data_IF_392031997691
#
_entry.id   IF_392031997691
#
_cell.length_a   1.000
_cell.length_b   1.000
_cell.length_c   1.000
_cell.angle_alpha   90.00
_cell.angle_beta   90.00
_cell.angle_gamma   90.00
#
_symmetry.space_group_name_H-M   'P 1'
#
loop_
_entity.id
_entity.type
_entity.pdbx_description
1 polymer ?
#
# COMPACT_ATOMS: atom_id res chain seq x y z
N UNK A 1 -14.51 -21.77 3.47
CA UNK A 1 -13.31 -20.87 3.76
C UNK A 1 -13.73 -19.63 3.35
N UNK A 2 -12.90 -18.58 4.27
CA UNK A 2 -12.53 -17.40 3.83
C UNK A 2 -11.14 -16.91 3.46
N UNK A 3 -10.79 -16.13 2.91
CA UNK A 3 -9.14 -15.50 2.56
C UNK A 3 -9.50 -13.99 3.05
N UNK A 4 -8.21 -13.73 4.14
CA UNK A 4 -8.42 -12.24 4.34
C UNK A 4 -6.92 -11.68 4.64
N UNK A 5 -6.22 -10.77 3.42
CA UNK A 5 -4.96 -11.02 3.02
C UNK A 5 -4.53 -9.66 2.69
N UNK A 6 -4.77 -8.40 2.46
CA UNK A 6 -4.85 -7.44 1.62
C UNK A 6 -5.54 -8.02 0.15
N UNK A 7 -6.72 -8.58 0.12
CA UNK A 7 -6.76 -8.49 -1.36
C UNK A 7 -7.94 -7.75 -1.81
N UNK A 8 -7.21 -6.98 -2.76
CA UNK A 8 -8.04 -6.23 -3.77
C UNK A 8 -9.17 -7.40 -4.75
N UNK A 9 -10.57 -6.50 -4.95
CA UNK A 9 -11.64 -7.27 -5.80
C UNK A 9 -11.64 -6.54 -7.02
N UNK A 10 -10.45 -7.07 -8.01
CA UNK A 10 -10.59 -6.79 -9.00
C UNK A 10 -11.34 -7.38 -10.41
N UNK A 11 -11.62 -6.81 -11.18
CA UNK A 11 -12.51 -7.41 -12.11
C UNK A 11 -12.19 -9.11 -12.91
N UNK A 12 -10.90 -9.44 -12.75
CA UNK A 12 -9.78 -10.56 -12.79
C UNK A 12 -10.47 -11.58 -11.66
N UNK A 13 -10.39 -11.24 -10.75
CA UNK A 13 -10.50 -11.85 -9.63
C UNK A 13 -12.39 -12.02 -9.28
N UNK A 14 -12.84 -11.28 -9.77
CA UNK A 14 -14.04 -11.50 -9.38
C UNK A 14 -14.99 -12.61 -10.34
N UNK A 15 -14.06 -13.09 -11.51
CA UNK A 15 -14.76 -14.10 -12.18
C UNK A 15 -14.67 -15.45 -11.64
N UNK A 16 -13.57 -15.45 -10.44
CA UNK A 16 -13.19 -16.33 -9.79
C UNK A 16 -14.09 -17.16 -8.90
N UNK A 17 -14.06 -15.86 -7.72
CA UNK A 17 -14.07 -15.46 -6.28
C UNK A 17 -15.56 -14.86 -5.70
N UNK A 18 -15.71 -14.64 -4.97
CA UNK A 18 -16.87 -13.69 -4.37
C UNK A 18 -16.15 -13.00 -3.68
N UNK A 19 -16.71 -11.95 -3.55
CA UNK A 19 -16.01 -10.71 -1.82
C UNK A 19 -16.65 -10.14 -1.34
N UNK A 20 -16.39 -9.72 -0.29
CA UNK A 20 -17.45 -8.66 0.13
C UNK A 20 -17.30 -7.35 0.15
N UNK A 21 -18.00 -6.52 0.69
CA UNK A 21 -17.71 -4.90 0.69
C UNK A 21 -16.17 -4.61 0.98
N UNK A 22 -15.74 -3.72 0.77
CA UNK A 22 -14.32 -2.94 1.31
C UNK A 22 -14.25 -3.15 2.90
N UNK A 23 -13.04 -3.70 3.35
CA UNK A 23 -13.25 -3.31 4.78
C UNK A 23 -12.13 -2.64 4.89
N UNK A 24 -11.28 -2.42 4.09
CA UNK A 24 -10.05 -1.16 4.14
C UNK A 24 -9.82 -1.12 2.95
N UNK A 25 -9.52 0.43 2.95
CA UNK A 25 -9.08 1.70 1.60
C UNK A 25 -7.62 1.43 1.63
N UNK A 26 -6.84 1.37 0.35
CA UNK A 26 -5.85 1.74 0.59
C UNK A 26 -5.03 3.09 -0.35
N UNK A 27 -4.76 3.47 0.84
CA UNK A 27 -3.97 5.22 0.29
C UNK A 27 -2.71 4.73 -0.03
N UNK A 28 -2.21 5.33 -1.38
CA UNK A 28 -0.90 5.13 -1.54
C UNK A 28 0.11 6.50 -1.00
N UNK A 29 1.27 5.87 -0.94
CA UNK A 29 2.13 6.77 -0.54
C UNK A 29 3.52 7.17 -1.02
N UNK A 30 4.60 8.27 -1.19
CA UNK A 30 5.19 8.46 -1.43
C UNK A 30 6.51 8.78 -0.38
N UNK A 31 7.63 7.86 -0.52
CA UNK A 31 8.77 8.61 0.50
C UNK A 31 9.79 9.21 0.34
N UNK A 32 10.40 9.50 0.29
CA UNK A 32 11.50 10.59 0.09
C UNK A 32 12.32 10.94 1.45
N UNK A 33 13.52 11.17 1.28
CA UNK A 33 14.75 11.59 2.11
C UNK A 33 14.34 12.71 2.49
N UNK A 34 14.34 13.42 4.00
CA UNK A 34 13.66 14.93 4.27
C UNK A 34 14.39 15.98 3.79
N UNK A 35 15.34 15.44 3.34
CA UNK A 35 16.80 16.54 2.65
C UNK A 35 16.42 17.07 1.07
N UNK A 36 15.53 16.17 0.50
CA UNK A 36 14.87 15.99 -0.46
C UNK A 36 13.25 16.71 -1.06
N UNK A 37 12.23 16.87 0.61
CA UNK A 37 11.20 17.20 0.74
C UNK A 37 11.14 18.66 -0.59
N UNK A 38 11.48 19.44 -0.60
CA UNK A 38 11.38 20.65 -1.24
C UNK A 38 11.89 20.42 -3.36
N UNK A 39 12.63 19.40 -3.14
CA UNK A 39 13.27 18.88 -4.53
C UNK A 39 11.60 17.86 -4.91
N UNK A 40 11.42 17.18 -4.33
CA UNK A 40 10.30 16.02 -5.13
C UNK A 40 8.93 16.43 -4.45
N UNK A 41 8.18 17.37 -5.12
CA UNK A 41 7.00 17.92 -4.87
C UNK A 41 5.86 17.57 -6.02
N UNK A 42 6.14 17.14 -6.60
CA UNK A 42 4.89 16.12 -7.71
C UNK A 42 5.68 15.15 -8.17
N UNK A 43 4.65 13.92 -9.40
CA UNK A 43 5.02 13.25 -9.81
C UNK A 43 5.54 13.60 -10.60
N UNK A 44 5.93 14.59 -11.79
CA UNK A 44 7.03 14.91 -12.78
C UNK A 44 8.07 15.77 -12.24
N UNK A 45 8.39 15.89 -10.78
CA UNK A 45 9.44 15.71 -10.21
C UNK A 45 10.45 14.65 -9.95
N UNK A 46 9.50 13.53 -10.31
CA UNK A 46 10.28 12.23 -10.21
C UNK A 46 11.25 11.66 -11.98
N UNK A 47 10.43 12.47 -12.64
CA UNK A 47 11.19 12.07 -14.06
C UNK A 47 12.42 11.60 -13.99
N UNK A 48 12.57 11.00 -14.85
CA UNK A 48 14.42 10.59 -14.76
C UNK A 48 14.88 9.75 -13.30
N UNK A 49 14.43 9.92 -12.20
CA UNK A 49 14.61 9.65 -11.24
C UNK A 49 14.51 7.54 -10.68
N UNK A 50 14.87 7.25 -9.85
CA UNK A 50 14.62 5.84 -9.84
C UNK A 50 13.78 5.75 -8.48
N UNK A 51 12.71 5.30 -8.73
CA UNK A 51 11.88 5.12 -7.86
C UNK A 51 11.65 3.28 -7.43
N UNK A 52 11.60 3.19 -6.25
CA UNK A 52 11.15 1.67 -6.17
C UNK A 52 10.38 1.22 -5.58
N UNK A 53 9.80 0.22 -5.99
CA UNK A 53 8.34 -0.57 -5.33
C UNK A 53 8.84 -1.85 -5.16
N UNK A 54 7.78 -2.53 -4.37
CA UNK A 54 7.70 -3.85 -3.57
C UNK A 54 7.27 -4.44 -5.03
N UNK A 55 7.99 -5.37 -5.61
CA UNK A 55 7.20 -6.84 -6.93
C UNK A 55 6.27 -6.99 -6.61
N UNK A 56 5.22 -7.28 -7.33
CA UNK A 56 3.92 -8.20 -7.52
C UNK A 56 3.10 -7.61 -6.29
N UNK A 57 3.41 -6.21 -6.14
CA UNK A 57 2.07 -5.50 -5.01
C UNK A 57 1.24 -4.06 -6.40
N UNK A 58 0.25 -3.71 -6.21
CA UNK A 58 -0.85 -3.01 -6.74
C UNK A 58 0.32 -1.35 -7.07
N UNK A 59 1.07 -1.30 -6.36
CA UNK A 59 2.08 -0.19 -6.51
C UNK A 59 2.74 -0.37 -7.34
N UNK A 60 3.58 -1.00 -7.48
CA UNK A 60 4.62 -1.85 -8.84
C UNK A 60 3.41 -1.41 -10.03
N UNK A 61 2.31 -2.05 -10.27
CA UNK A 61 1.21 -1.09 -11.12
C UNK A 61 1.00 -0.06 -11.59
N UNK A 62 0.57 0.78 -10.34
CA UNK A 62 0.70 2.48 -10.03
C UNK A 62 1.96 3.09 -10.79
N UNK A 63 2.94 2.45 -9.96
CA UNK A 63 4.10 3.25 -10.24
C UNK A 63 4.54 3.43 -11.87
N UNK A 64 4.39 1.86 -12.56
CA UNK A 64 4.57 2.08 -14.22
C UNK A 64 3.84 2.32 -14.97
N UNK A 65 2.49 2.47 -14.57
CA UNK A 65 1.48 3.18 -15.08
C UNK A 65 1.29 5.13 -15.43
N UNK A 66 1.88 5.33 -13.64
CA UNK A 66 1.95 6.43 -13.39
C UNK A 66 3.29 7.33 -13.49
N UNK A 67 4.34 7.09 -13.73
CA UNK A 67 5.50 7.65 -13.48
C UNK A 67 6.37 7.14 -14.36
N UNK A 68 5.60 7.26 -15.37
CA UNK A 68 6.17 6.62 -17.14
C UNK A 68 7.54 7.07 -17.23
N UNK A 69 8.13 8.45 -16.77
CA UNK A 69 9.21 9.26 -17.04
C UNK A 69 10.37 8.65 -16.07
N UNK A 70 9.90 7.67 -15.10
CA UNK A 70 10.89 7.40 -13.89
C UNK A 70 11.78 5.71 -14.38
N UNK A 71 12.47 5.75 -13.33
CA UNK A 71 13.17 4.48 -13.27
C UNK A 71 12.73 3.24 -12.47
N UNK A 72 11.43 2.38 -12.63
CA UNK A 72 11.24 1.43 -11.78
C UNK A 72 12.51 0.68 -11.09
N UNK A 73 12.46 0.44 -9.78
CA UNK A 73 13.21 -0.41 -9.22
C UNK A 73 12.38 -1.42 -8.63
N UNK A 74 12.43 -2.69 -8.91
CA UNK A 74 11.16 -3.61 -8.24
C UNK A 74 12.35 -4.36 -7.10
N UNK A 75 12.08 -4.26 -6.19
CA UNK A 75 12.87 -5.02 -5.05
C UNK A 75 11.85 -6.20 -4.78
N UNK A 76 12.56 -7.19 -3.80
CA UNK A 76 11.58 -8.04 -3.35
C UNK A 76 10.90 -7.95 -1.86
N UNK A 77 11.95 -7.48 -1.15
CA UNK A 77 11.58 -6.82 0.20
C UNK A 77 11.14 -5.15 0.27
N UNK A 78 10.11 -4.32 1.25
CA UNK A 78 10.22 -3.07 1.05
C UNK A 78 11.05 -2.89 2.10
N UNK A 79 11.78 -3.45 3.74
CA UNK A 79 13.00 -2.92 4.06
C UNK A 79 14.48 -2.83 2.65
N UNK A 80 14.26 -3.62 2.13
CA UNK A 80 15.55 -3.36 0.81
C UNK A 80 15.22 -2.09 0.28
N UNK A 81 14.16 -1.67 -0.26
CA UNK A 81 13.71 -0.28 -0.71
C UNK A 81 14.06 0.68 0.11
N UNK A 82 13.28 0.75 1.67
CA UNK A 82 13.80 1.83 2.21
C UNK A 82 15.17 2.27 2.23
N UNK A 83 16.18 0.92 3.09
CA UNK A 83 17.88 1.04 2.85
C UNK A 83 18.34 1.47 1.39
N UNK A 84 17.87 1.37 0.07
CA UNK A 84 18.05 2.13 -1.07
C UNK A 84 17.71 3.55 -1.07
N UNK A 85 16.98 3.73 -0.40
CA UNK A 85 16.47 5.38 -0.08
C UNK A 85 16.89 6.40 0.45
N UNK A 86 17.53 5.72 1.93
CA UNK A 86 18.28 6.09 2.67
C UNK A 86 19.77 6.36 2.39
N UNK A 87 20.27 5.43 1.49
CA UNK A 87 21.85 5.30 0.99
C UNK A 87 21.61 6.09 -0.48
N UNK A 88 20.43 6.70 -0.95
CA UNK A 88 20.56 7.66 -1.78
C UNK A 88 20.64 7.07 -3.15
N UNK A 89 20.46 5.56 -3.39
CA UNK A 89 20.30 4.29 -4.46
C UNK A 89 19.35 4.91 -5.21
N UNK A 90 17.88 5.24 -4.56
CA UNK A 90 16.83 5.36 -5.07
C UNK A 90 16.32 6.85 -4.53
N UNK A 91 15.61 7.39 -5.23
CA UNK A 91 15.24 8.94 -4.73
C UNK A 91 13.98 8.98 -4.12
N UNK A 92 12.69 7.70 -4.69
CA UNK A 92 11.83 7.71 -3.71
C UNK A 92 11.30 6.33 -3.88
N UNK A 93 10.34 5.74 -2.64
CA UNK A 93 9.66 4.69 -2.63
C UNK A 93 8.32 4.80 -2.61
N UNK A 94 7.57 3.92 -3.56
CA UNK A 94 6.24 4.12 -3.41
C UNK A 94 5.41 2.67 -2.93
N UNK A 95 4.61 3.30 -2.09
CA UNK A 95 4.14 1.94 -0.77
C UNK A 95 2.91 2.62 -0.43
N UNK A 96 2.19 1.22 0.49
CA UNK A 96 0.70 1.59 0.92
C UNK A 96 1.37 2.82 2.10
N UNK A 97 0.22 3.79 2.16
CA UNK A 97 0.49 4.91 3.66
C UNK A 97 0.08 3.91 4.75
N UNK A 98 -0.53 3.17 5.39
CA UNK A 98 0.31 2.77 6.70
C UNK A 98 1.35 2.19 6.58
N UNK A 99 2.08 1.54 5.69
CA UNK A 99 3.23 1.22 5.75
C UNK A 99 4.28 1.85 5.92
N UNK A 100 4.30 2.95 4.99
CA UNK A 100 4.89 4.07 4.74
C UNK A 100 4.74 5.12 6.44
N UNK A 101 4.11 5.06 7.02
CA UNK A 101 3.84 5.83 8.83
C UNK A 101 4.40 4.52 9.27
N UNK A 102 4.40 3.47 9.55
CA UNK A 102 5.33 2.28 10.24
C UNK A 102 6.62 3.20 10.11
N UNK A 103 7.19 2.69 8.90
CA UNK A 103 8.85 3.57 8.63
C UNK A 103 9.08 4.65 9.11
N UNK A 104 8.17 5.76 9.49
CA UNK A 104 8.57 6.98 9.53
C UNK A 104 8.77 7.01 11.31
N UNK A 105 8.10 6.42 11.50
CA UNK A 105 7.95 6.35 12.91
C UNK A 105 9.41 5.66 13.63
N UNK A 106 10.62 5.19 13.11
CA UNK A 106 11.53 4.91 13.06
C UNK A 106 12.36 5.73 12.36
N UNK A 107 12.46 6.46 11.37
CA UNK A 107 13.38 6.79 11.03
C UNK A 107 13.07 8.48 10.05
N UNK A 108 13.45 8.88 11.08
CA UNK A 108 13.42 10.80 10.74
C UNK A 108 14.48 11.36 9.12
N UNK A 109 15.37 10.44 9.01
CA UNK A 109 16.05 10.97 7.90
C UNK A 109 14.83 10.46 6.68
N UNK A 110 13.60 9.97 6.81
CA UNK A 110 12.67 9.87 5.29
C UNK A 110 11.45 10.65 6.03
N UNK A 111 10.89 10.84 5.05
CA UNK A 111 9.39 11.33 5.11
C UNK A 111 8.58 11.75 3.93
N UNK A 112 6.91 11.77 3.97
CA UNK A 112 6.04 11.94 3.27
C UNK A 112 6.79 12.71 2.25
N UNK A 113 5.99 12.58 0.88
CA UNK A 113 6.28 13.39 -0.26
C UNK A 113 4.74 14.40 0.32
N UNK A 114 4.54 15.40 -0.51
CA UNK A 114 3.31 15.72 -0.51
C UNK A 114 2.32 15.83 -1.61
N UNK A 115 2.44 14.19 -2.50
CA UNK A 115 1.97 13.83 -3.48
C UNK A 115 1.91 12.61 -3.13
N UNK A 116 0.92 11.77 -3.76
CA UNK A 116 0.88 10.52 -4.02
C UNK A 116 0.50 9.77 -5.06
N UNK A 117 0.22 8.53 -5.94
CA UNK A 117 0.00 8.34 -7.07
C UNK A 117 -1.75 7.95 -6.55
N UNK A 118 -2.14 8.01 -7.57
CA UNK A 118 -4.03 7.56 -7.95
C UNK A 118 -4.12 6.36 -7.67
N UNK A 119 -4.87 6.02 -6.50
CA UNK A 119 -5.63 4.52 -7.06
C UNK A 119 -6.71 3.93 -7.29
N UNK A 120 -7.29 3.23 -7.94
CA UNK A 120 -8.55 2.56 -8.06
C UNK A 120 -9.13 2.54 -7.25
N UNK A 121 -10.72 2.87 -7.80
CA UNK A 121 -11.88 1.92 -7.09
C UNK A 121 -11.60 0.55 -6.30
N UNK A 122 -11.18 -0.31 -7.23
CA UNK A 122 -10.61 -1.86 -7.28
C UNK A 122 -9.63 -2.01 -6.33
N UNK A 123 -8.80 -0.79 -5.76
CA UNK A 123 -7.45 -1.13 -4.95
C UNK A 123 -8.09 -1.52 -3.33
N UNK A 124 -9.09 -0.94 -3.18
CA UNK A 124 -9.86 -1.28 -1.99
C UNK A 124 -9.80 -2.91 -1.63
N UNK A 125 -9.38 -3.31 -0.13
CA UNK A 125 -8.99 -4.32 0.62
C UNK A 125 -10.25 -5.16 0.74
N UNK A 126 -10.55 -6.44 0.62
CA UNK A 126 -11.63 -7.20 0.94
C UNK A 126 -11.28 -8.70 1.35
N UNK A 127 -12.41 -9.35 1.39
CA UNK A 127 -12.54 -10.72 2.22
C UNK A 127 -12.91 -11.73 0.73
N UNK A 128 -11.95 -12.64 0.11
CA UNK A 128 -11.93 -13.21 -0.56
C UNK A 128 -13.35 -14.62 -0.16
N UNK A 129 -14.35 -14.75 -0.70
CA UNK A 129 -14.45 -16.51 -0.68
C UNK A 129 -14.97 -17.23 -1.91
N UNK A 130 -15.06 -18.42 -2.02
CA UNK A 130 -15.04 -19.46 -2.89
C UNK A 130 -16.43 -18.74 -3.91
N UNK A 131 -16.55 -18.87 -5.12
CA UNK A 131 -17.76 -18.55 -6.18
C UNK A 131 -18.83 -18.90 -6.08
N UNK A 132 -20.02 -18.58 -5.63
CA UNK A 132 -21.08 -18.66 -5.32
C UNK A 132 -21.35 -19.05 -3.80
N UNK A 133 -20.87 -18.21 -2.91
CA UNK A 133 -20.78 -18.03 -1.43
C UNK A 133 -21.48 -16.68 -0.97
N UNK A 134 -22.62 -16.42 -1.61
CA UNK A 134 -23.85 -14.86 -1.22
C UNK A 134 -24.29 -14.88 -0.13
N UNK A 135 -24.52 -15.95 0.94
CA UNK A 135 -24.95 -15.94 2.19
C UNK A 135 -23.75 -15.72 3.14
N UNK A 136 -22.56 -16.39 3.10
CA UNK A 136 -21.15 -16.06 3.04
C UNK A 136 -20.77 -14.34 3.05
N UNK A 137 -20.93 -13.90 2.07
CA UNK A 137 -20.74 -12.52 1.75
C UNK A 137 -21.81 -11.48 2.28
N UNK A 138 -23.14 -12.10 2.36
CA UNK A 138 -23.81 -11.57 3.52
C UNK A 138 -23.64 -10.87 4.85
N UNK A 139 -23.39 -12.22 4.95
CA UNK A 139 -22.83 -12.35 6.61
C UNK A 139 -21.13 -11.90 7.11
N UNK A 140 -20.18 -11.70 6.79
CA UNK A 140 -18.92 -10.95 6.23
C UNK A 140 -19.37 -9.40 5.98
N UNK A 141 -20.16 -8.98 5.25
CA UNK A 141 -20.44 -7.89 5.01
C UNK A 141 -21.31 -7.11 6.37
N UNK A 142 -21.92 -7.74 7.20
CA UNK A 142 -22.90 -7.58 8.21
C UNK A 142 -21.82 -6.58 9.38
N UNK A 143 -20.62 -8.22 9.61
CA UNK A 143 -19.49 -8.25 10.20
C UNK A 143 -18.67 -6.75 10.09
N UNK A 144 -18.50 -6.41 8.98
CA UNK A 144 -17.65 -5.35 8.11
C UNK A 144 -18.53 -3.76 8.62
N UNK A 145 -19.66 -3.81 8.10
CA UNK A 145 -20.26 -2.81 9.04
C UNK A 145 -20.33 -2.09 9.71
N UNK A 146 -20.60 -3.15 11.06
CA UNK A 146 -20.03 -2.90 12.59
C UNK A 146 -19.22 -2.64 13.16
N UNK A 147 -18.18 -2.78 12.50
CA UNK A 147 -16.67 -3.02 13.15
C UNK A 147 -16.29 -1.27 12.64
N UNK A 148 -16.79 -1.12 11.49
CA UNK A 148 -16.33 0.21 10.55
C UNK A 148 -17.31 1.14 11.51
N UNK A 149 -18.12 0.72 12.24
CA UNK A 149 -19.09 2.29 13.28
C UNK A 149 -18.25 2.09 14.50
N UNK A 150 -17.41 1.52 14.85
CA UNK A 150 -16.61 1.44 16.13
C UNK A 150 -15.63 2.14 15.50
N UNK A 151 -15.03 2.30 14.70
CA UNK A 151 -13.60 2.88 14.20
C UNK A 151 -12.15 1.99 14.24
N UNK A 152 -12.60 0.26 14.87
CA UNK A 152 -12.11 -0.31 15.08
C UNK A 152 -10.88 -0.67 13.60
N UNK A 153 -11.71 -0.41 13.05
CA UNK A 153 -10.56 -0.70 11.80
C UNK A 153 -8.59 0.28 11.84
N UNK A 154 -9.28 1.47 12.02
CA UNK A 154 -7.79 2.16 12.03
C UNK A 154 -6.95 1.59 13.18
N UNK A 155 -7.50 1.63 14.43
CA UNK A 155 -6.67 1.03 15.32
C UNK A 155 -6.36 -0.56 14.67
N UNK A 156 -6.46 -1.16 14.28
CA UNK A 156 -5.80 -2.43 13.82
C UNK A 156 -5.06 -2.24 13.03
N UNK A 157 -5.35 -1.93 12.06
CA UNK A 157 -3.92 -1.19 10.89
C UNK A 157 -3.04 -0.06 11.70
N UNK A 158 -3.24 0.15 12.52
CA UNK A 158 -2.29 0.96 12.87
C UNK A 158 -1.07 0.05 13.71
N UNK A 159 -1.76 -0.91 14.82
CA UNK A 159 -1.16 -1.99 15.80
C UNK A 159 -0.60 -2.60 14.81
N UNK A 160 -1.32 -3.02 13.17
CA UNK A 160 -0.29 -4.40 12.70
C UNK A 160 0.92 -3.65 11.68
N UNK A 161 0.16 -2.13 11.52
CA UNK A 161 1.72 -1.33 10.69
C UNK A 161 2.94 -1.40 11.76
N UNK A 162 2.71 -0.68 13.79
CA UNK A 162 3.58 -0.84 14.32
C UNK A 162 4.50 -2.43 14.22
N UNK A 163 3.66 -3.40 14.08
CA UNK A 163 4.26 -4.97 14.46
C UNK A 163 5.62 -5.24 13.11
N UNK A 164 4.89 -4.67 12.05
CA UNK A 164 5.55 -4.97 10.67
C UNK A 164 6.91 -3.95 10.56
N UNK A 165 6.61 -2.70 11.42
CA UNK A 165 7.93 -2.36 11.93
C UNK A 165 8.60 -2.66 12.34
N UNK A 166 8.53 -3.43 13.26
CA UNK A 166 9.26 -3.97 14.63
C UNK A 166 9.77 -5.30 14.11
N UNK A 167 9.31 -5.95 13.49
CA UNK A 167 10.12 -7.25 12.60
C UNK A 167 10.89 -7.00 11.74
N UNK A 168 11.62 -5.99 11.02
CA UNK A 168 12.28 -5.53 10.32
C UNK A 168 13.55 -5.06 10.62
N UNK A 169 14.29 -5.38 12.20
CA UNK A 169 15.11 -5.08 12.80
C UNK A 169 16.06 -6.43 13.12
N UNK A 170 15.67 -7.31 12.77
CA UNK A 170 16.40 -9.11 13.18
C UNK A 170 16.77 -9.62 11.30
#
# INVERSE_FOLDING_TARGET
>A
DIAISGLSATKERKNAYDFSDPYYETENAILVKTSNLDKFTSISSLSGQKVAVQKGTIEEGLSKDQLKDSKIVSLTAMGEAINELKSGQVQAVDLEKPVAEGYLSQNSDIALAGFALKTSDGDAKAVAMPKGSGEMVKTVNKVIKKLAKDDKYKKYISDAAQLTANEIED
#
